data_IF_357141672115
#
_entry.id   IF_357141672115
#
_cell.length_a   1.000
_cell.length_b   1.000
_cell.length_c   1.000
_cell.angle_alpha   90.00
_cell.angle_beta   90.00
_cell.angle_gamma   90.00
#
_symmetry.space_group_name_H-M   'P 1'
#
loop_
_entity.id
_entity.type
_entity.pdbx_description
1 polymer ?
#
# COMPACT_ATOMS: atom_id res chain seq x y z
N UNK A 1 3.17 -21.86 -6.83
CA UNK A 1 2.67 -21.00 -6.00
C UNK A 1 1.56 -20.45 -7.07
N UNK A 2 0.27 -20.72 -6.90
CA UNK A 2 -0.50 -19.86 -8.13
C UNK A 2 -0.65 -18.20 -7.95
N UNK A 3 -0.38 -17.48 -9.27
CA UNK A 3 -0.74 -16.29 -9.45
C UNK A 3 -1.64 -15.73 -8.63
N UNK A 4 -2.99 -16.50 -8.17
CA UNK A 4 -3.95 -15.65 -8.07
C UNK A 4 -3.84 -15.61 -6.16
N UNK A 5 -2.91 -15.85 -5.36
CA UNK A 5 -2.50 -15.73 -4.20
C UNK A 5 -1.54 -14.51 -4.09
N UNK A 6 -0.69 -14.18 -5.02
CA UNK A 6 -0.38 -12.84 -5.40
C UNK A 6 -0.82 -11.76 -6.03
N UNK A 7 -1.83 -11.85 -6.53
CA UNK A 7 -3.07 -10.92 -6.64
C UNK A 7 -3.66 -10.64 -5.99
N UNK A 8 -3.90 -11.63 -5.53
CA UNK A 8 -5.06 -11.47 -3.95
C UNK A 8 -4.41 -10.47 -3.09
N UNK A 9 -3.44 -10.86 -2.60
CA UNK A 9 -2.32 -9.62 -1.96
C UNK A 9 -2.10 -8.64 -2.31
N UNK A 10 -1.82 -8.16 -3.65
CA UNK A 10 -1.92 -7.19 -4.02
C UNK A 10 -3.04 -6.13 -3.68
N UNK A 11 -4.01 -6.86 -4.03
CA UNK A 11 -5.31 -6.02 -3.83
C UNK A 11 -5.63 -5.93 -2.56
N UNK A 12 -5.49 -6.74 -1.50
CA UNK A 12 -5.50 -6.43 -0.05
C UNK A 12 -4.53 -5.31 0.32
N UNK A 13 -3.16 -5.11 0.00
CA UNK A 13 -2.31 -4.30 0.46
C UNK A 13 -2.88 -2.65 -0.43
N UNK A 14 -3.62 -2.78 -2.01
CA UNK A 14 -4.14 -1.63 -2.24
C UNK A 14 -5.44 -0.86 -1.22
N UNK A 15 -6.40 -1.92 -1.18
CA UNK A 15 -7.64 -1.43 0.28
C UNK A 15 -7.25 -0.64 1.13
N UNK A 16 -6.23 -1.20 1.98
CA UNK A 16 -5.32 -1.27 3.07
C UNK A 16 -4.41 0.35 2.47
N UNK A 17 -4.00 0.59 1.71
CA UNK A 17 -3.57 1.95 1.31
C UNK A 17 -4.65 3.11 1.31
N UNK A 18 -5.51 2.60 0.31
CA UNK A 18 -6.81 3.14 0.06
C UNK A 18 -7.82 3.65 1.94
N UNK A 19 -7.70 2.96 2.30
CA UNK A 19 -8.38 2.92 3.95
C UNK A 19 -7.71 4.09 4.77
N UNK A 20 -6.29 3.77 4.59
CA UNK A 20 -5.26 5.27 5.19
C UNK A 20 -5.39 6.26 4.40
N UNK A 21 -5.40 6.73 2.89
CA UNK A 21 -5.51 7.49 2.57
C UNK A 21 -6.64 8.33 2.84
N UNK A 22 -7.69 8.16 2.98
CA UNK A 22 -9.62 7.91 2.90
C UNK A 22 -9.31 8.44 4.49
N UNK A 23 -8.93 7.97 5.21
CA UNK A 23 -8.68 8.25 6.83
C UNK A 23 -8.01 9.55 6.85
N UNK A 24 -6.51 9.94 6.17
CA UNK A 24 -6.09 11.16 6.27
C UNK A 24 -6.53 12.11 5.49
N UNK A 25 -7.66 11.86 4.45
CA UNK A 25 -8.33 13.09 3.92
C UNK A 25 -9.50 13.78 4.88
N UNK A 26 -10.36 12.80 5.13
CA UNK A 26 -11.06 13.68 6.24
C UNK A 26 -10.72 14.62 7.06
N UNK A 27 -10.57 15.73 6.55
CA UNK A 27 -10.54 17.02 7.49
C UNK A 27 -10.80 17.44 9.02
N UNK A 28 -12.00 16.05 9.55
CA UNK A 28 -11.78 16.27 10.65
C UNK A 28 -11.04 15.22 11.62
N UNK A 29 -10.11 15.17 11.07
CA UNK A 29 -8.36 14.40 11.79
C UNK A 29 -7.67 15.02 12.48
N UNK A 30 -7.63 16.72 11.91
CA UNK A 30 -6.50 17.77 12.12
C UNK A 30 -5.13 16.99 12.44
N UNK A 31 -5.07 15.61 11.19
CA UNK A 31 -3.32 15.56 10.87
C UNK A 31 -2.73 16.84 9.95
N UNK A 32 -1.64 17.16 10.86
CA UNK A 32 -1.00 17.83 10.82
C UNK A 32 -0.23 17.69 9.26
N UNK A 33 -0.32 16.57 8.99
CA UNK A 33 0.57 16.34 7.43
C UNK A 33 -0.79 16.94 6.34
N UNK A 34 0.09 17.90 6.18
CA UNK A 34 -0.38 18.79 4.20
C UNK A 34 -1.85 18.49 4.20
N UNK A 35 -2.62 19.02 3.89
CA UNK A 35 -4.29 18.83 4.31
C UNK A 35 -4.64 18.19 2.65
N UNK A 36 -4.35 17.04 2.45
CA UNK A 36 -4.53 16.31 0.61
C UNK A 36 -5.78 16.63 0.44
N UNK A 37 -5.90 17.31 -0.34
CA UNK A 37 -7.30 17.79 -0.95
C UNK A 37 -7.85 16.66 -1.46
N UNK A 38 -9.06 16.35 -1.53
CA UNK A 38 -9.79 15.04 -2.12
C UNK A 38 -9.39 15.13 -3.26
N UNK A 39 -9.13 15.67 -4.46
CA UNK A 39 -8.95 15.42 -5.78
C UNK A 39 -7.47 14.30 -5.30
N UNK A 40 -6.35 15.42 -4.80
CA UNK A 40 -5.18 14.69 -4.85
C UNK A 40 -5.20 13.28 -4.06
N UNK A 41 -6.35 12.82 -3.00
CA UNK A 41 -6.30 11.77 -2.69
C UNK A 41 -6.78 10.78 -3.63
N UNK A 42 -7.88 10.96 -4.53
CA UNK A 42 -8.73 10.10 -5.65
C UNK A 42 -7.36 10.08 -6.26
N UNK A 43 -6.45 11.10 -7.25
CA UNK A 43 -5.51 10.94 -7.50
C UNK A 43 -4.19 9.95 -7.41
N UNK A 44 -4.05 9.94 -6.14
CA UNK A 44 -2.94 8.97 -5.64
C UNK A 44 -3.77 7.51 -5.42
N UNK A 45 -5.10 7.37 -5.46
CA UNK A 45 -5.48 6.06 -5.63
C UNK A 45 -5.96 5.65 -6.78
N UNK A 46 -6.00 6.21 -7.72
CA UNK A 46 -6.35 5.95 -9.28
C UNK A 46 -4.79 5.57 -9.69
N UNK A 47 -3.66 6.58 -9.23
CA UNK A 47 -2.18 5.81 -9.53
C UNK A 47 -1.81 4.61 -8.70
N UNK A 48 -2.23 4.01 -7.60
CA UNK A 48 -2.09 3.00 -7.14
C UNK A 48 -2.90 1.85 -7.29
N UNK A 49 -3.96 1.76 -8.08
CA UNK A 49 -4.67 1.27 -9.44
C UNK A 49 -3.93 1.04 -9.97
N UNK A 50 -3.81 1.80 -10.75
CA UNK A 50 -2.90 1.82 -11.87
C UNK A 50 -1.81 0.99 -12.20
N UNK A 51 -0.74 1.27 -11.29
CA UNK A 51 0.49 0.93 -10.57
C UNK A 51 0.43 -0.65 -10.39
N UNK A 52 -0.99 -0.95 -9.55
CA UNK A 52 -0.79 -2.33 -8.96
C UNK A 52 -1.53 -2.98 -10.06
N UNK A 53 -1.92 -2.28 -11.01
CA UNK A 53 -2.45 -3.56 -12.30
C UNK A 53 -1.24 -3.72 -13.69
N UNK A 54 -0.50 -2.47 -13.55
CA UNK A 54 0.65 -2.48 -14.32
C UNK A 54 1.73 -4.07 -13.53
N UNK A 55 2.02 -3.80 -12.44
CA UNK A 55 2.86 -4.74 -11.38
C UNK A 55 1.98 -6.22 -12.12
N UNK A 56 0.67 -6.58 -11.88
CA UNK A 56 0.12 -7.99 -11.70
C UNK A 56 0.09 -7.88 -13.60
N UNK A 57 -0.01 -7.44 -14.35
CA UNK A 57 0.29 -7.24 -16.16
C UNK A 57 1.62 -7.64 -16.29
N UNK A 58 2.82 -6.87 -15.57
CA UNK A 58 4.25 -7.53 -15.75
C UNK A 58 4.30 -8.74 -15.17
N UNK A 59 3.87 -9.42 -14.08
CA UNK A 59 3.80 -10.72 -13.82
C UNK A 59 3.22 -11.83 -15.08
N UNK A 60 2.80 -11.50 -15.47
CA UNK A 60 1.97 -11.99 -16.62
C UNK A 60 2.54 -12.29 -17.68
N UNK A 61 2.63 -11.09 -18.45
CA UNK A 61 3.98 -10.88 -19.15
C UNK A 61 5.30 -11.55 -19.17
N UNK A 62 6.28 -11.27 -18.14
CA UNK A 62 7.43 -11.69 -18.10
C UNK A 62 7.30 -11.87 -16.13
N UNK A 63 7.91 -13.14 -16.20
CA UNK A 63 8.15 -13.11 -14.57
C UNK A 63 9.36 -12.35 -13.76
N UNK A 64 10.37 -12.14 -14.60
CA UNK A 64 11.32 -11.45 -13.89
C UNK A 64 11.73 -9.36 -13.97
N UNK A 65 10.45 -9.35 -15.10
CA UNK A 65 9.64 -8.19 -14.43
C UNK A 65 9.00 -7.88 -13.60
N UNK A 66 7.99 -8.97 -13.88
CA UNK A 66 6.55 -8.04 -12.66
C UNK A 66 7.51 -8.95 -11.11
N UNK A 67 8.70 -9.29 -11.15
CA UNK A 67 9.26 -9.64 -9.93
C UNK A 67 10.03 -7.95 -9.41
N UNK A 68 10.42 -6.91 -10.67
CA UNK A 68 11.26 -5.84 -10.19
C UNK A 68 10.23 -4.94 -10.62
N UNK A 69 9.18 -4.55 -11.28
CA UNK A 69 7.63 -3.93 -11.00
C UNK A 69 7.19 -3.85 -9.84
N UNK A 70 6.68 -5.35 -9.37
CA UNK A 70 5.36 -4.84 -8.26
C UNK A 70 6.61 -5.00 -6.85
N UNK A 71 7.70 -5.27 -7.26
CA UNK A 71 8.52 -5.11 -5.77
C UNK A 71 8.29 -3.28 -5.32
N UNK A 72 8.92 -2.99 -6.41
CA UNK A 72 9.06 -1.20 -6.60
C UNK A 72 7.65 -0.83 -5.95
N UNK A 73 6.24 -1.22 -6.72
CA UNK A 73 4.95 -1.00 -6.52
C UNK A 73 4.87 -1.32 -4.85
N UNK A 74 5.41 -2.27 -4.37
CA UNK A 74 5.06 -2.81 -2.81
C UNK A 74 6.03 -1.97 -2.70
N UNK A 75 7.03 -1.71 -2.45
CA UNK A 75 8.08 -0.52 -1.06
C UNK A 75 7.75 1.10 -1.46
N UNK A 76 6.90 1.63 -2.66
CA UNK A 76 6.46 2.65 -2.82
C UNK A 76 5.13 3.13 -2.12
N UNK A 77 4.22 1.99 -1.68
CA UNK A 77 3.33 1.77 -1.02
C UNK A 77 3.54 1.91 0.40
N UNK A 78 4.46 0.88 0.75
CA UNK A 78 5.35 0.39 2.02
C UNK A 78 5.94 2.05 2.80
N UNK A 79 6.36 2.68 2.00
CA UNK A 79 6.69 4.29 2.42
C UNK A 79 5.91 5.25 2.61
N UNK A 80 4.51 4.91 2.02
CA UNK A 80 3.28 5.68 1.85
C UNK A 80 2.43 5.51 3.05
N UNK A 81 2.48 3.78 3.43
CA UNK A 81 2.03 3.88 4.70
C UNK A 81 2.52 3.99 5.93
N UNK A 82 3.72 4.24 6.18
CA UNK A 82 4.56 4.51 6.71
C UNK A 82 5.04 6.20 6.89
N UNK A 83 4.79 7.33 6.21
CA UNK A 83 4.93 8.56 6.01
C UNK A 83 3.27 8.80 6.70
N UNK A 84 2.10 8.21 6.15
CA UNK A 84 0.81 7.88 7.22
C UNK A 84 1.13 7.47 8.64
N UNK A 85 1.60 6.66 8.95
CA UNK A 85 1.97 6.26 10.50
C UNK A 85 2.64 7.18 11.25
N UNK A 86 3.60 7.65 10.71
CA UNK A 86 4.12 9.47 11.15
C UNK A 86 3.37 10.41 11.01
N UNK A 87 2.25 10.89 10.33
CA UNK A 87 1.66 11.86 10.38
C UNK A 87 0.27 11.60 11.20
N UNK A 88 -0.20 10.36 11.36
CA UNK A 88 -0.86 9.80 12.43
C UNK A 88 -0.28 10.05 14.15
N UNK A 89 1.01 10.42 13.80
CA UNK A 89 1.60 10.35 15.41
C UNK A 89 1.83 11.56 16.06
N UNK A 90 2.16 12.38 14.67
CA UNK A 90 2.63 14.15 15.07
C UNK A 90 0.95 14.85 14.92
N UNK A 91 -0.02 14.02 14.85
CA UNK A 91 -1.78 14.83 15.04
C UNK A 91 -1.54 15.14 15.95
N UNK A 92 -3.15 16.14 16.23
CA UNK A 92 -3.88 16.38 17.59
C UNK A 92 -5.03 15.68 17.15
N UNK A 93 -5.43 14.69 16.31
CA UNK A 93 -6.50 13.57 16.09
C UNK A 93 -6.70 13.00 17.61
N UNK A 94 -8.36 12.62 17.52
CA UNK A 94 -8.71 11.54 18.60
C UNK A 94 -8.17 10.63 18.93
N UNK A 95 -7.88 9.92 19.99
CA UNK A 95 -6.81 8.67 20.15
C UNK A 95 -7.66 7.51 19.17
N UNK A 96 -8.76 7.26 18.91
CA UNK A 96 -9.45 5.97 19.01
C UNK A 96 -9.29 6.14 16.98
N UNK A 97 -8.67 7.37 16.97
CA UNK A 97 -8.51 7.55 15.08
C UNK A 97 -6.99 6.96 15.15
N UNK A 98 -6.03 7.62 15.89
CA UNK A 98 -4.55 7.58 15.66
C UNK A 98 -4.52 5.98 15.74
N UNK A 99 -4.95 5.42 17.08
CA UNK A 99 -5.15 3.89 16.77
C UNK A 99 -5.74 2.82 15.79
N UNK A 100 -6.67 3.84 15.53
CA UNK A 100 -6.97 2.85 13.79
C UNK A 100 -6.14 2.82 12.77
N UNK A 101 -5.65 3.99 12.49
CA UNK A 101 -4.71 4.14 11.51
C UNK A 101 -3.67 3.65 12.20
N UNK A 102 -3.31 3.30 12.89
CA UNK A 102 -1.84 2.35 13.70
C UNK A 102 -1.95 1.25 13.00
N UNK A 103 -3.39 0.23 13.62
CA UNK A 103 -3.87 -1.11 12.92
C UNK A 103 -3.44 -1.15 11.55
N UNK A 104 -4.56 -0.71 10.82
CA UNK A 104 -4.83 -0.55 9.59
C UNK A 104 -2.80 0.07 8.74
N UNK A 105 -2.49 0.57 8.81
CA UNK A 105 -1.05 0.51 8.64
C UNK A 105 -0.15 -0.08 8.62
N UNK A 106 -0.29 -0.79 9.95
CA UNK A 106 0.62 -2.03 10.34
C UNK A 106 0.29 -3.14 9.76
N UNK A 107 -1.01 -3.62 9.48
CA UNK A 107 -1.67 -4.91 8.98
C UNK A 107 -0.87 -4.34 7.65
N UNK A 108 -1.74 -3.43 6.77
CA UNK A 108 -1.03 -3.46 5.11
C UNK A 108 0.94 -3.15 5.17
N UNK A 109 1.45 -2.87 6.25
CA UNK A 109 3.04 -3.07 6.04
C UNK A 109 3.20 -4.49 5.95
N UNK A 110 2.72 -5.08 6.87
CA UNK A 110 2.73 -6.92 7.37
C UNK A 110 2.30 -7.61 5.76
N UNK A 111 1.21 -7.14 5.70
CA UNK A 111 0.69 -7.62 4.12
C UNK A 111 2.02 -7.20 2.93
N UNK A 112 2.68 -6.32 2.73
CA UNK A 112 3.37 -5.60 1.60
C UNK A 112 4.46 -6.54 1.79
N UNK A 113 5.37 -6.93 3.52
CA UNK A 113 6.35 -7.56 4.01
C UNK A 113 6.34 -9.20 3.18
N UNK A 114 5.06 -9.29 3.24
CA UNK A 114 4.41 -10.97 3.52
C UNK A 114 4.70 -10.86 1.61
N UNK A 115 4.06 -10.16 0.87
CA UNK A 115 3.49 -10.33 -0.50
C UNK A 115 5.27 -10.53 -1.20
N UNK A 116 6.26 -9.13 -0.78
CA UNK A 116 7.45 -9.31 -0.69
C UNK A 116 8.34 -10.71 -0.38
N UNK A 117 8.56 -11.30 0.28
CA UNK A 117 8.76 -12.62 0.93
C UNK A 117 8.14 -13.42 0.02
N UNK A 118 6.67 -13.38 -0.40
CA UNK A 118 6.46 -14.28 -1.04
C UNK A 118 6.99 -14.03 -2.92
N UNK A 119 7.27 -12.72 -3.32
CA UNK A 119 7.97 -12.95 -4.73
C UNK A 119 9.52 -13.41 -4.51
N UNK A 120 9.78 -13.12 -3.48
CA UNK A 120 11.23 -13.20 -3.60
C UNK A 120 11.70 -15.30 -3.42
N UNK A 121 10.89 -15.74 -2.67
CA UNK A 121 10.17 -17.04 -2.37
C UNK A 121 10.11 -17.75 -3.77
N UNK A 122 8.90 -16.85 -4.72
CA UNK A 122 8.84 -17.36 -5.98
C UNK A 122 9.86 -17.03 -7.20
N UNK A 123 10.37 -16.37 -6.92
CA UNK A 123 12.06 -16.11 -7.50
C UNK A 123 13.12 -17.09 -7.24
N UNK A 124 12.96 -17.99 -6.51
CA UNK A 124 13.99 -18.66 -5.92
C UNK A 124 13.72 -20.21 -6.37
N UNK A 125 12.21 -20.42 -6.18
CA UNK A 125 11.68 -22.01 -6.51
C UNK A 125 12.21 -22.10 -7.95
N UNK A 126 12.68 -21.00 -9.00
CA UNK A 126 12.76 -21.60 -10.59
C UNK A 126 14.58 -21.02 -11.26
N UNK A 127 15.14 -20.71 -10.16
CA UNK A 127 16.67 -20.78 -10.51
C UNK A 127 17.42 -22.36 -10.17
#
# INVERSE_FOLDING_TARGET
MKLTRLVAFAFVSFFCYGIVNWMMSISHFHLQAKLISLPEMWQGLLIALVLYFVGILAVYLNRMLGFYVLGIVILIYSLGLVNALMAGYQSTAGMEIKLLLEVIGAIGLGINFYTLVLLTRWRHKTN
#
